data_IF_707142409140
#
_entry.id   IF_707142409140
#
_cell.length_a   1.000
_cell.length_b   1.000
_cell.length_c   1.000
_cell.angle_alpha   90.00
_cell.angle_beta   90.00
_cell.angle_gamma   90.00
#
_symmetry.space_group_name_H-M   'P 1'
#
loop_
_entity.id
_entity.type
_entity.pdbx_description
1 polymer ?
#
# COMPACT_ATOMS: atom_id res chain seq x y z
N UNK A 1 -18.37 10.63 55.80
CA UNK A 1 -17.32 10.90 54.62
C UNK A 1 -17.78 10.11 53.47
N UNK A 2 -18.39 10.85 52.78
CA UNK A 2 -18.61 10.14 51.43
C UNK A 2 -17.16 10.24 50.25
N UNK A 3 -16.98 8.87 50.13
CA UNK A 3 -16.11 9.12 49.06
C UNK A 3 -16.48 8.72 47.94
N UNK A 4 -16.17 9.83 46.98
CA UNK A 4 -16.97 10.30 45.86
C UNK A 4 -15.72 9.09 44.63
N UNK A 5 -16.85 8.21 43.85
CA UNK A 5 -16.47 7.37 43.15
C UNK A 5 -16.22 7.96 41.62
N UNK A 6 -15.27 7.77 41.22
CA UNK A 6 -14.39 8.54 39.64
C UNK A 6 -15.28 7.88 38.94
N UNK A 7 -16.34 7.79 38.09
CA UNK A 7 -16.68 7.07 36.82
C UNK A 7 -15.95 7.29 35.93
N UNK A 8 -15.17 6.20 35.75
CA UNK A 8 -14.17 6.53 34.54
C UNK A 8 -15.00 6.24 33.05
N UNK A 9 -15.08 7.50 32.02
CA UNK A 9 -15.58 7.05 30.96
C UNK A 9 -15.51 5.92 30.04
N UNK A 10 -16.92 5.09 29.37
CA UNK A 10 -17.18 3.98 28.55
C UNK A 10 -16.10 4.56 27.21
N UNK A 11 -15.31 4.10 27.20
CA UNK A 11 -14.40 3.79 25.74
C UNK A 11 -15.92 3.30 24.72
N UNK A 12 -15.86 4.51 23.41
CA UNK A 12 -16.78 4.28 22.14
C UNK A 12 -15.95 2.84 21.71
N UNK A 13 -16.82 1.53 21.42
CA UNK A 13 -16.43 0.28 20.96
C UNK A 13 -17.01 0.67 19.82
N UNK A 14 -15.46 0.80 18.83
CA UNK A 14 -15.76 1.13 17.55
C UNK A 14 -15.84 -0.04 16.89
N UNK A 15 -17.08 -0.21 16.17
CA UNK A 15 -17.54 -1.95 15.17
C UNK A 15 -16.32 -2.27 14.40
N UNK A 16 -15.21 -3.22 14.53
CA UNK A 16 -14.52 -3.48 13.38
C UNK A 16 -15.76 -4.37 12.61
N UNK A 17 -15.74 -3.63 11.34
CA UNK A 17 -16.45 -3.77 9.87
C UNK A 17 -15.58 -3.77 9.06
N UNK A 18 -14.43 -4.85 9.22
CA UNK A 18 -13.83 -5.55 8.55
C UNK A 18 -13.96 -6.63 7.71
N UNK A 19 -15.11 -6.51 6.14
CA UNK A 19 -15.21 -7.69 5.59
C UNK A 19 -14.05 -8.56 5.36
N UNK A 20 -13.93 -9.67 6.19
CA UNK A 20 -12.47 -10.46 5.97
C UNK A 20 -12.76 -10.94 3.97
N UNK A 21 -12.63 -10.25 2.97
CA UNK A 21 -12.23 -10.83 1.66
C UNK A 21 -11.18 -11.92 2.00
N UNK A 22 -12.25 -12.87 2.01
CA UNK A 22 -11.28 -14.38 1.66
C UNK A 22 -10.35 -14.25 0.43
N UNK A 23 -9.39 -13.69 0.06
CA UNK A 23 -8.32 -13.92 -1.29
C UNK A 23 -8.92 -15.10 -2.04
N UNK A 24 -9.02 -15.30 -3.28
CA UNK A 24 -9.96 -16.16 -3.84
C UNK A 24 -7.68 -16.84 -4.48
N UNK A 25 -7.79 -17.70 -4.37
CA UNK A 25 -6.40 -18.05 -5.01
C UNK A 25 -6.20 -18.42 -6.13
N UNK A 26 -5.77 -17.43 -7.13
CA UNK A 26 -5.46 -17.31 -9.10
C UNK A 26 -5.37 -19.13 -9.20
N UNK A 27 -5.89 -19.41 -10.08
CA UNK A 27 -6.13 -20.47 -10.81
C UNK A 27 -5.04 -20.65 -11.31
N UNK A 28 -4.17 -22.03 -11.51
CA UNK A 28 -2.69 -22.03 -11.65
C UNK A 28 -2.53 -22.13 -13.38
N UNK A 29 -3.09 -21.59 -14.36
CA UNK A 29 -3.16 -21.45 -15.67
C UNK A 29 -2.71 -20.28 -16.96
N UNK A 30 -1.99 -18.90 -15.97
CA UNK A 30 -1.51 -17.92 -16.33
C UNK A 30 -0.14 -18.03 -17.15
N UNK A 31 -0.14 -17.80 -18.19
CA UNK A 31 1.36 -17.55 -18.91
C UNK A 31 1.93 -17.02 -18.17
N UNK A 32 3.57 -17.17 -18.00
CA UNK A 32 4.34 -16.47 -17.10
C UNK A 32 4.38 -15.03 -17.30
N UNK A 33 4.46 -14.12 -18.54
CA UNK A 33 3.56 -12.51 -18.69
C UNK A 33 2.81 -12.37 -17.74
N UNK A 34 1.30 -13.17 -17.65
CA UNK A 34 0.24 -12.72 -17.30
C UNK A 34 0.93 -12.99 -15.47
N UNK A 35 1.37 -13.73 -15.04
CA UNK A 35 1.51 -14.21 -14.08
C UNK A 35 1.93 -13.01 -12.97
N UNK A 36 3.17 -12.18 -13.64
CA UNK A 36 4.27 -11.13 -13.04
C UNK A 36 3.02 -9.90 -13.27
N UNK A 37 2.27 -9.52 -14.01
CA UNK A 37 1.22 -8.72 -13.99
C UNK A 37 0.25 -8.61 -12.67
N UNK A 38 -0.25 -9.95 -12.55
CA UNK A 38 -0.86 -9.90 -11.25
C UNK A 38 -0.49 -9.99 -10.11
N UNK A 39 0.75 -10.40 -10.04
CA UNK A 39 1.78 -10.29 -9.32
C UNK A 39 2.08 -8.87 -8.54
N UNK A 40 2.11 -7.58 -9.58
CA UNK A 40 1.86 -6.84 -9.49
C UNK A 40 1.36 -5.89 -8.95
N UNK A 41 0.08 -6.34 -9.41
CA UNK A 41 -1.41 -5.60 -9.20
C UNK A 41 -1.64 -6.44 -7.84
N UNK A 42 -1.27 -6.97 -7.45
CA UNK A 42 -1.33 -7.93 -6.45
C UNK A 42 -0.53 -7.34 -5.09
N UNK A 43 0.63 -6.76 -5.75
CA UNK A 43 1.08 -6.19 -4.57
C UNK A 43 0.70 -4.48 -4.37
N UNK A 44 0.80 -3.91 -5.69
CA UNK A 44 0.66 -2.36 -5.37
C UNK A 44 -0.74 -1.99 -4.88
N UNK A 45 -1.70 -3.35 -4.98
CA UNK A 45 -3.14 -3.44 -3.99
C UNK A 45 -3.00 -2.91 -2.63
N UNK A 46 -1.57 -4.15 -2.25
CA UNK A 46 -1.54 -3.79 -0.69
C UNK A 46 -0.96 -2.73 -0.53
N UNK A 47 -0.13 -1.81 -0.70
CA UNK A 47 0.46 -0.77 -1.19
C UNK A 47 -0.59 0.40 -0.75
N UNK A 48 -1.43 0.59 -1.91
CA UNK A 48 -2.38 1.34 -1.68
C UNK A 48 -3.74 1.83 -0.68
N UNK A 49 -3.94 -0.06 -0.01
CA UNK A 49 -4.30 -0.28 1.12
C UNK A 49 -4.27 -0.08 2.37
N UNK A 50 -2.59 0.27 2.32
CA UNK A 50 -1.84 0.03 3.46
C UNK A 50 -1.91 -0.86 3.97
N UNK A 51 -2.28 -2.35 3.76
CA UNK A 51 -1.54 -3.51 4.20
C UNK A 51 0.18 -3.63 4.29
N UNK A 52 0.27 -3.17 3.50
CA UNK A 52 1.87 -3.35 3.67
C UNK A 52 2.37 -1.20 4.20
N UNK A 53 2.70 -1.36 5.24
CA UNK A 53 2.97 0.05 5.71
C UNK A 53 3.85 0.83 5.19
N UNK A 54 4.15 1.54 4.93
CA UNK A 54 4.89 2.67 4.65
C UNK A 54 6.28 2.75 5.74
N UNK A 55 7.52 2.64 4.94
CA UNK A 55 8.69 2.32 5.77
C UNK A 55 8.99 0.62 6.46
N UNK A 56 8.16 0.02 6.47
CA UNK A 56 8.29 -1.37 6.80
C UNK A 56 9.07 -2.09 5.77
N UNK A 57 10.40 -2.73 6.89
CA UNK A 57 11.09 -3.56 6.06
C UNK A 57 10.60 -4.87 6.18
N UNK A 58 10.40 -5.83 5.03
CA UNK A 58 9.75 -7.24 4.72
C UNK A 58 10.73 -8.00 3.84
N UNK A 59 11.01 -9.40 4.20
CA UNK A 59 11.34 -10.19 3.16
C UNK A 59 11.10 -10.44 1.69
N UNK A 60 11.94 -11.00 0.76
CA UNK A 60 11.25 -11.22 -0.54
C UNK A 60 10.44 -12.59 -0.35
N UNK A 61 10.95 -13.79 0.49
CA UNK A 61 9.39 -14.64 1.02
C UNK A 61 8.38 -14.10 1.86
N UNK A 62 8.43 -13.36 2.35
CA UNK A 62 7.46 -12.95 3.54
C UNK A 62 6.08 -12.26 2.56
N UNK A 63 6.55 -11.84 1.43
CA UNK A 63 5.99 -10.79 0.21
C UNK A 63 5.08 -11.91 -0.41
N UNK A 64 6.34 -13.22 -0.96
CA UNK A 64 5.74 -14.33 -1.89
C UNK A 64 4.80 -14.95 -1.43
N UNK A 65 4.63 -14.87 0.11
CA UNK A 65 3.72 -15.71 1.17
C UNK A 65 2.52 -14.91 1.34
N UNK A 66 2.22 -13.45 0.97
CA UNK A 66 0.90 -12.55 1.07
C UNK A 66 0.72 -12.80 -0.11
N UNK A 67 0.84 -12.84 -1.53
CA UNK A 67 0.72 -12.24 -2.50
C UNK A 67 0.75 -13.84 -3.31
N UNK A 68 0.64 -14.82 -2.74
CA UNK A 68 0.91 -16.37 -3.43
C UNK A 68 1.32 -16.55 -4.50
N UNK A 69 1.86 -15.75 -5.48
CA UNK A 69 3.04 -16.04 -6.56
C UNK A 69 4.32 -16.77 -6.28
N UNK A 70 4.70 -17.17 -7.21
CA UNK A 70 6.54 -17.52 -7.49
C UNK A 70 7.35 -16.80 -6.88
N UNK A 71 8.43 -17.28 -6.65
CA UNK A 71 9.84 -16.05 -6.61
C UNK A 71 10.06 -15.32 -8.04
N UNK A 72 9.78 -15.90 -9.18
CA UNK A 72 10.39 -15.81 -10.63
C UNK A 72 8.91 -13.99 -10.77
N UNK A 73 7.66 -14.49 -10.84
CA UNK A 73 7.25 -12.82 -11.16
C UNK A 73 7.11 -11.90 -10.07
N UNK A 74 7.32 -12.32 -8.33
CA UNK A 74 7.38 -11.77 -7.22
C UNK A 74 8.65 -11.12 -7.87
N UNK A 75 9.49 -11.02 -7.67
CA UNK A 75 10.99 -10.45 -8.16
C UNK A 75 10.94 -9.24 -9.57
N UNK A 76 10.53 -9.92 -10.33
CA UNK A 76 10.09 -9.04 -11.62
C UNK A 76 9.03 -7.61 -11.04
N UNK A 77 7.86 -8.37 -9.94
CA UNK A 77 7.08 -7.32 -10.12
C UNK A 77 7.65 -6.21 -9.18
N UNK A 78 8.52 -6.99 -7.93
CA UNK A 78 9.18 -5.46 -7.23
C UNK A 78 10.04 -5.01 -7.96
N UNK A 79 10.98 -5.38 -9.23
CA UNK A 79 11.69 -4.51 -9.54
C UNK A 79 10.91 -3.68 -9.91
N UNK A 80 10.00 -3.77 -10.63
CA UNK A 80 9.33 -2.75 -11.66
C UNK A 80 8.67 -1.44 -10.27
N UNK A 81 7.94 -2.14 -9.14
CA UNK A 81 7.97 -1.05 -7.89
C UNK A 81 8.87 -0.61 -7.71
N UNK A 82 10.37 -1.06 -7.57
CA UNK A 82 11.52 -0.29 -7.15
C UNK A 82 11.82 1.03 -8.33
N UNK A 83 11.53 0.68 -9.47
CA UNK A 83 11.64 1.61 -10.73
C UNK A 83 10.75 2.61 -10.54
N UNK A 84 9.01 2.60 -10.32
CA UNK A 84 7.93 2.85 -9.91
C UNK A 84 8.22 3.83 -8.32
N UNK A 85 9.50 4.09 -7.88
CA UNK A 85 10.00 4.37 -6.34
C UNK A 85 8.72 4.16 -5.37
N UNK A 86 8.00 2.94 -5.41
CA UNK A 86 7.35 2.41 -4.39
C UNK A 86 8.06 1.32 -3.40
N UNK A 87 9.10 0.44 -3.56
CA UNK A 87 9.35 -0.36 -2.80
C UNK A 87 11.31 0.20 -3.40
N UNK A 88 11.90 0.19 -2.29
CA UNK A 88 13.37 0.24 -2.10
C UNK A 88 13.78 -0.99 -2.03
N UNK A 89 14.91 -1.84 -2.56
CA UNK A 89 15.35 -2.79 -2.10
C UNK A 89 17.40 -2.31 -1.74
N UNK A 90 17.16 -2.83 -0.38
CA UNK A 90 18.10 -3.07 0.30
C UNK A 90 19.21 -4.42 0.39
N UNK A 91 20.86 -3.66 0.18
CA UNK A 91 21.33 -5.19 -0.40
C UNK A 91 21.43 -5.92 1.17
N UNK A 92 21.33 -7.15 1.32
CA UNK A 92 21.31 -7.82 2.91
C UNK A 92 20.47 -7.48 3.93
N UNK A 93 19.09 -6.70 3.37
CA UNK A 93 18.43 -5.85 4.27
C UNK A 93 16.77 -6.29 3.77
N UNK A 94 16.83 -6.90 3.04
CA UNK A 94 15.75 -6.87 2.26
C UNK A 94 14.70 -6.05 0.94
N UNK A 95 13.69 -5.79 1.67
CA UNK A 95 12.45 -4.89 0.51
C UNK A 95 12.48 -3.52 2.19
N UNK A 96 11.94 -2.31 1.77
CA UNK A 96 11.30 -1.56 2.08
C UNK A 96 10.32 -1.11 1.30
N UNK A 97 9.33 -0.48 2.04
CA UNK A 97 8.32 0.50 1.67
C UNK A 97 8.57 2.25 1.69
N UNK A 98 7.94 2.00 0.49
CA UNK A 98 8.62 3.54 0.48
C UNK A 98 7.95 4.71 2.13
N UNK A 99 8.85 5.00 2.28
CA UNK A 99 8.67 6.33 3.49
C UNK A 99 7.88 7.01 2.76
N UNK A 100 6.64 7.69 3.41
CA UNK A 100 5.92 8.73 2.73
C UNK A 100 6.65 10.10 3.58
N UNK A 101 6.62 11.19 2.28
CA UNK A 101 7.68 12.18 2.80
C UNK A 101 5.81 13.20 2.91
N UNK A 102 5.96 13.40 4.24
CA UNK A 102 4.52 14.18 4.23
C UNK A 102 4.66 15.82 3.42
N UNK A 103 6.04 16.57 3.98
CA UNK A 103 6.40 17.94 3.09
C UNK A 103 6.02 17.79 1.45
N UNK A 104 7.25 16.56 0.69
CA UNK A 104 6.79 16.42 -0.64
C UNK A 104 5.50 16.19 -1.02
N UNK A 105 4.51 15.75 -0.56
CA UNK A 105 3.22 15.32 -0.28
C UNK A 105 2.45 16.98 -0.54
N UNK A 106 2.82 17.58 0.16
CA UNK A 106 1.80 18.91 0.59
C UNK A 106 2.10 19.53 -0.67
N UNK A 107 3.54 19.72 -1.06
CA UNK A 107 3.60 20.16 -2.40
C UNK A 107 3.15 20.10 -3.56
N UNK A 108 3.39 18.55 -3.68
CA UNK A 108 2.78 18.00 -5.06
C UNK A 108 1.07 18.43 -5.14
N UNK A 109 0.70 18.23 -4.18
CA UNK A 109 -0.98 18.51 -3.62
C UNK A 109 -1.48 19.68 -4.46
N UNK A 110 -0.25 20.43 -4.14
CA UNK A 110 -0.59 22.12 -3.91
C UNK A 110 -0.63 22.38 -5.58
N UNK A 111 0.86 21.82 -5.84
CA UNK A 111 1.12 21.92 -7.33
C UNK A 111 -0.26 21.35 -8.21
N UNK A 112 -0.55 20.61 -8.16
CA UNK A 112 -2.29 19.43 -8.56
C UNK A 112 -3.31 20.60 -9.02
N UNK A 113 -3.55 20.94 -7.15
CA UNK A 113 -4.11 22.15 -7.18
C UNK A 113 -4.15 23.01 -8.01
N UNK A 114 -3.35 23.81 -8.46
CA UNK A 114 -2.78 24.76 -9.05
C UNK A 114 -3.00 24.59 -10.70
N UNK A 115 -2.81 23.76 -11.04
CA UNK A 115 -2.41 23.11 -12.66
C UNK A 115 -4.28 23.13 -12.33
N UNK A 116 -4.81 21.89 -12.05
CA UNK A 116 -6.55 22.09 -12.13
C UNK A 116 -7.04 23.07 -12.05
N UNK A 117 -6.88 24.17 -11.44
CA UNK A 117 -7.41 25.54 -11.37
C UNK A 117 -7.14 26.32 -12.38
N UNK A 118 -6.26 25.99 -13.19
CA UNK A 118 -5.43 26.73 -14.55
C UNK A 118 -6.22 26.15 -15.51
N UNK A 119 -6.06 24.63 -15.44
CA UNK A 119 -6.99 23.98 -16.87
C UNK A 119 -8.57 24.36 -16.68
N UNK A 120 -9.26 24.56 -15.51
CA UNK A 120 -10.45 24.54 -15.82
C UNK A 120 -11.30 26.07 -15.71
N UNK A 121 -9.80 27.03 -15.86
CA UNK A 121 -9.99 28.44 -16.27
C UNK A 121 -10.22 28.44 -18.00
N UNK A 122 -8.80 27.48 -17.96
CA UNK A 122 -8.79 27.64 -20.23
C UNK A 122 -9.95 26.61 -20.48
N UNK A 123 -10.43 26.17 -19.52
CA UNK A 123 -12.25 25.08 -20.18
C UNK A 123 -13.15 26.20 -20.55
N UNK A 124 -13.41 27.43 -19.57
CA UNK A 124 -14.66 28.44 -19.33
C UNK A 124 -14.30 29.57 -20.40
N UNK A 125 -12.76 29.67 -20.86
CA UNK A 125 -13.02 30.74 -21.95
C UNK A 125 -13.33 30.36 -23.29
#
# INVERSE_FOLDING_TARGET
MASKAHKRPRLIEVPRLVPSVKAKAPARTASPLNQFEQAYEAIEERLVRCELQPGRYLALQELQQMVGFGRTPVHQAVSRLAADTLITVHPRRGLQVAPIDLARERVLLQLRRDMERFVIRLACE
#
